data_IF_893152327725
#
_entry.id   IF_893152327725
#
_cell.length_a   1.000
_cell.length_b   1.000
_cell.length_c   1.000
_cell.angle_alpha   90.00
_cell.angle_beta   90.00
_cell.angle_gamma   90.00
#
_symmetry.space_group_name_H-M   'P 1'
#
loop_
_entity.id
_entity.type
_entity.pdbx_description
1 polymer ?
#
# COMPACT_ATOMS: atom_id res chain seq x y z
N UNK A 1 0.11 26.26 12.15
CA UNK A 1 1.00 26.42 11.60
C UNK A 1 1.21 26.38 10.29
N UNK A 2 1.57 27.56 9.38
CA UNK A 2 1.01 27.95 8.27
C UNK A 2 1.76 26.67 7.42
N UNK A 3 3.01 26.23 7.80
CA UNK A 3 3.78 25.04 6.68
C UNK A 3 2.97 24.04 6.95
N UNK A 4 2.46 23.07 8.38
CA UNK A 4 1.55 21.92 7.93
C UNK A 4 0.31 22.07 7.15
N UNK A 5 -0.37 23.57 7.00
CA UNK A 5 -1.37 24.12 6.56
C UNK A 5 -1.20 23.82 4.82
N UNK A 6 -0.02 24.13 4.45
CA UNK A 6 0.68 23.99 3.03
C UNK A 6 0.92 22.76 2.56
N UNK A 7 1.28 21.79 3.65
CA UNK A 7 1.70 20.53 3.44
C UNK A 7 0.80 19.61 2.96
N UNK A 8 -0.10 19.72 3.98
CA UNK A 8 -1.39 19.26 4.03
C UNK A 8 -1.95 19.29 2.89
N UNK A 9 -1.91 20.89 2.43
CA UNK A 9 -3.06 20.74 1.05
C UNK A 9 -2.62 20.44 -0.32
N UNK A 10 -1.13 20.51 -0.50
CA UNK A 10 -0.14 19.81 -1.22
C UNK A 10 0.21 18.42 -1.70
N UNK A 11 -0.47 17.74 -0.44
CA UNK A 11 -0.24 16.39 -0.33
C UNK A 11 -1.43 15.93 -0.82
N UNK A 12 -3.01 16.72 -0.44
CA UNK A 12 -4.23 16.13 -0.75
C UNK A 12 -4.59 16.63 -2.53
N UNK A 13 -3.98 17.99 -3.26
CA UNK A 13 -3.92 18.24 -4.49
C UNK A 13 -3.34 16.88 -5.52
N UNK A 14 -2.00 16.55 -4.53
CA UNK A 14 -1.19 15.73 -5.52
C UNK A 14 -0.80 14.42 -5.02
N UNK A 15 -2.12 14.06 -3.93
CA UNK A 15 -2.14 12.59 -3.71
C UNK A 15 -2.58 11.45 -4.40
N UNK A 16 -3.57 11.85 -6.09
CA UNK A 16 -2.91 10.53 -7.00
C UNK A 16 -1.54 10.21 -7.51
N UNK A 17 -0.95 11.38 -8.00
CA UNK A 17 0.81 11.12 -7.85
C UNK A 17 1.01 10.48 -7.28
N UNK A 18 1.52 10.45 -5.59
CA UNK A 18 1.89 10.14 -4.54
C UNK A 18 1.67 8.47 -4.37
N UNK A 19 0.12 8.18 -4.11
CA UNK A 19 -0.36 6.73 -4.35
C UNK A 19 0.07 6.24 -5.47
N UNK A 20 -0.09 6.70 -6.58
CA UNK A 20 0.74 5.88 -7.93
C UNK A 20 2.17 5.65 -7.33
N UNK A 21 3.20 6.72 -7.02
CA UNK A 21 4.78 6.29 -6.69
C UNK A 21 4.77 5.18 -5.84
N UNK A 22 3.85 5.10 -4.90
CA UNK A 22 3.89 4.64 -3.73
C UNK A 22 3.09 2.96 -4.13
N UNK A 23 2.57 2.81 -5.19
CA UNK A 23 2.23 1.53 -5.60
C UNK A 23 3.22 1.15 -6.12
N UNK A 24 3.95 1.76 -7.26
CA UNK A 24 5.20 1.44 -7.75
C UNK A 24 6.39 1.20 -7.04
N UNK A 25 6.29 1.51 -5.73
CA UNK A 25 7.67 1.33 -4.90
C UNK A 25 6.89 0.11 -4.25
N UNK A 26 5.98 -0.27 -4.27
CA UNK A 26 5.56 -1.55 -3.55
C UNK A 26 6.09 -2.78 -4.42
N UNK A 27 5.24 -2.43 -6.15
CA UNK A 27 5.24 -3.21 -7.02
C UNK A 27 7.14 -3.44 -7.28
N UNK A 28 7.82 -2.55 -7.42
CA UNK A 28 9.02 -2.51 -7.37
C UNK A 28 10.20 -3.69 -6.33
N UNK A 29 9.74 -3.24 -4.98
CA UNK A 29 9.95 -3.86 -3.82
C UNK A 29 9.57 -5.60 -3.99
N UNK A 30 8.64 -5.72 -3.91
CA UNK A 30 7.88 -7.49 -4.27
C UNK A 30 8.89 -7.98 -5.44
N UNK A 31 9.22 -6.87 -6.12
CA UNK A 31 9.95 -7.37 -7.74
C UNK A 31 11.92 -8.02 -7.10
N UNK A 32 11.95 -6.95 -6.70
CA UNK A 32 13.25 -7.05 -6.16
C UNK A 32 13.58 -7.50 -4.97
N UNK A 33 12.97 -7.93 -4.07
CA UNK A 33 13.20 -8.82 -3.38
C UNK A 33 12.15 -10.48 -3.37
N UNK A 34 13.57 -11.47 -3.67
CA UNK A 34 13.08 -12.77 -4.00
C UNK A 34 12.02 -13.19 -2.87
N UNK A 35 12.53 -13.17 -1.38
CA UNK A 35 11.92 -13.72 -0.33
C UNK A 35 10.51 -13.23 0.27
N UNK A 36 10.78 -12.04 -0.61
CA UNK A 36 8.94 -11.59 -0.47
C UNK A 36 7.87 -12.23 -1.43
N UNK A 37 8.86 -11.86 -3.10
CA UNK A 37 7.96 -13.08 -4.13
C UNK A 37 7.72 -14.39 -3.62
N UNK A 38 8.75 -15.09 -3.29
CA UNK A 38 8.21 -16.19 -3.04
C UNK A 38 7.07 -16.66 -1.18
N UNK A 39 7.51 -15.36 -0.17
CA UNK A 39 5.78 -15.37 0.54
C UNK A 39 5.10 -15.28 -0.12
N UNK A 40 4.89 -14.38 -0.50
CA UNK A 40 3.10 -13.87 -1.70
C UNK A 40 2.87 -15.16 -2.51
N UNK A 41 3.60 -15.48 -3.47
CA UNK A 41 3.49 -17.03 -3.91
C UNK A 41 3.43 -18.02 -3.41
N UNK A 42 3.65 -18.27 -2.13
CA UNK A 42 2.88 -19.29 -1.23
C UNK A 42 1.57 -18.57 -0.58
N UNK A 43 1.76 -17.47 0.13
CA UNK A 43 0.18 -17.26 0.30
C UNK A 43 -0.74 -17.18 -0.71
N UNK A 44 -0.79 -16.83 -1.76
CA UNK A 44 -1.85 -16.58 -3.22
C UNK A 44 -1.75 -17.91 -3.40
N UNK A 45 -1.11 -19.19 -3.27
CA UNK A 45 -1.13 -20.47 -3.40
C UNK A 45 -2.45 -20.99 -2.48
N UNK A 46 -1.83 -20.50 -1.18
CA UNK A 46 -2.64 -21.26 0.18
C UNK A 46 -4.31 -20.93 0.07
N UNK A 47 -3.94 -19.73 -0.26
CA UNK A 47 -5.55 -18.97 -0.54
C UNK A 47 -6.20 -19.44 -1.38
N UNK A 48 -5.63 -19.59 -3.01
CA UNK A 48 -5.99 -20.42 -4.07
C UNK A 48 -6.64 -21.89 -3.70
N UNK A 49 -5.60 -22.08 -3.30
CA UNK A 49 -6.04 -24.10 -2.36
C UNK A 49 -7.61 -23.92 -1.80
N UNK A 50 -7.52 -23.05 -0.82
CA UNK A 50 -8.48 -22.76 -0.02
C UNK A 50 -9.98 -22.44 -0.76
N UNK A 51 -9.52 -21.47 -1.50
CA UNK A 51 -10.62 -20.87 -2.43
C UNK A 51 -11.19 -22.36 -3.25
N UNK A 52 -10.62 -22.70 -3.86
CA UNK A 52 -10.81 -24.18 -4.46
C UNK A 52 -11.53 -25.30 -3.72
N UNK A 53 -11.28 -25.24 -2.65
CA UNK A 53 -11.71 -26.43 -1.49
C UNK A 53 -13.16 -26.08 -1.31
N UNK A 54 -13.50 -24.53 -1.18
CA UNK A 54 -14.43 -24.04 -0.66
C UNK A 54 -15.87 -23.94 -1.92
N UNK A 55 -15.40 -23.91 -2.94
CA UNK A 55 -15.97 -23.97 -4.29
C UNK A 55 -16.65 -25.65 -4.52
N UNK A 56 -15.53 -26.82 -4.09
CA UNK A 56 -15.79 -27.87 -4.46
C UNK A 56 -16.47 -28.57 -3.04
N UNK A 57 -16.20 -28.39 -1.70
CA UNK A 57 -17.07 -28.80 -0.71
C UNK A 57 -17.05 -28.01 0.09
N UNK A 58 -18.51 -27.20 0.69
CA UNK A 58 -18.66 -26.19 1.77
C UNK A 58 -17.52 -27.10 3.11
N UNK A 59 -16.52 -26.75 3.50
CA UNK A 59 -15.17 -26.98 4.05
C UNK A 59 -16.47 -26.96 5.44
N UNK A 60 -17.02 -28.24 5.98
CA UNK A 60 -17.95 -28.55 6.63
C UNK A 60 -16.68 -29.64 7.44
N UNK A 61 -16.09 -28.51 8.50
CA UNK A 61 -14.93 -28.85 9.26
C UNK A 61 -16.03 -29.35 10.96
N UNK A 62 -16.19 -30.69 11.20
CA UNK A 62 -17.34 -31.32 12.36
C UNK A 62 -18.46 -31.21 12.31
N UNK A 63 -18.73 -31.23 11.05
CA UNK A 63 -20.65 -31.06 10.87
C UNK A 63 -21.43 -29.56 11.44
N UNK A 64 -20.30 -28.50 11.06
CA UNK A 64 -20.75 -27.10 11.14
C UNK A 64 -20.37 -26.23 10.13
N UNK A 65 -20.88 -25.66 8.59
CA UNK A 65 -20.65 -24.71 8.38
C UNK A 65 -19.53 -24.27 8.62
N UNK A 66 -17.93 -23.80 8.34
CA UNK A 66 -17.14 -22.91 8.65
C UNK A 66 -17.29 -21.97 7.92
N UNK A 67 -17.79 -20.97 8.43
CA UNK A 67 -18.08 -19.75 7.84
C UNK A 67 -17.10 -19.16 6.96
N UNK A 68 -16.63 -18.63 6.00
CA UNK A 68 -15.46 -18.17 4.98
C UNK A 68 -14.73 -16.75 5.93
N UNK A 69 -15.27 -16.43 7.08
CA UNK A 69 -14.59 -15.24 7.73
C UNK A 69 -13.45 -16.12 8.45
N UNK A 70 -13.19 -18.08 9.37
CA UNK A 70 -12.60 -18.36 9.96
C UNK A 70 -11.84 -19.42 8.96
N UNK A 71 -12.02 -19.35 7.81
CA UNK A 71 -11.10 -19.88 6.44
C UNK A 71 -10.04 -18.71 6.46
N UNK A 72 -10.15 -17.52 5.96
CA UNK A 72 -9.50 -16.59 5.87
C UNK A 72 -8.86 -15.97 7.04
N UNK A 73 -9.59 -16.33 8.35
CA UNK A 73 -8.51 -16.06 9.68
C UNK A 73 -7.71 -17.00 9.80
N UNK A 74 -7.87 -18.54 9.53
CA UNK A 74 -6.56 -19.53 9.24
C UNK A 74 -5.51 -19.26 8.97
N UNK A 75 -6.13 -19.18 7.03
CA UNK A 75 -5.05 -18.50 6.12
C UNK A 75 -4.09 -17.42 6.67
N UNK A 76 -4.73 -16.33 7.30
CA UNK A 76 -3.92 -15.22 7.73
C UNK A 76 -3.26 -15.73 8.66
N UNK A 77 -3.46 -16.68 9.86
CA UNK A 77 -2.47 -16.84 11.09
C UNK A 77 -1.97 -17.80 10.40
N UNK A 78 -1.63 -19.03 9.39
CA UNK A 78 -0.37 -19.26 8.80
C UNK A 78 0.41 -18.28 7.94
N UNK A 79 -0.08 -17.45 7.12
CA UNK A 79 0.37 -16.43 6.44
C UNK A 79 1.31 -15.66 7.15
N UNK A 80 0.98 -14.71 8.07
CA UNK A 80 1.61 -13.66 8.69
C UNK A 80 2.98 -14.20 9.66
N UNK A 81 3.22 -15.44 10.54
CA UNK A 81 4.92 -15.98 10.43
C UNK A 81 5.41 -15.93 9.12
N UNK A 82 4.95 -16.08 7.59
CA UNK A 82 5.75 -16.61 6.66
C UNK A 82 5.81 -15.24 6.24
N UNK A 83 5.29 -13.94 6.13
CA UNK A 83 5.38 -12.80 6.19
C UNK A 83 6.31 -12.09 6.72
N UNK A 84 6.46 -12.00 7.77
CA UNK A 84 7.21 -11.61 9.14
C UNK A 84 8.69 -12.08 9.20
N UNK A 85 9.07 -13.60 8.22
CA UNK A 85 10.29 -13.90 8.03
C UNK A 85 10.58 -13.68 6.84
N UNK A 86 9.67 -13.69 5.65
CA UNK A 86 9.73 -12.70 4.43
C UNK A 86 10.48 -11.66 4.41
N UNK A 87 10.15 -10.65 5.80
CA UNK A 87 11.01 -9.58 6.11
C UNK A 87 9.74 -8.49 5.73
N UNK A 88 8.27 -8.80 5.44
CA UNK A 88 7.43 -7.70 5.00
C UNK A 88 7.15 -6.13 5.51
N UNK A 89 7.75 -6.00 6.96
CA UNK A 89 7.73 -5.22 8.03
C UNK A 89 8.40 -4.09 7.78
N UNK A 90 10.02 -4.63 7.47
CA UNK A 90 10.94 -4.34 6.61
C UNK A 90 10.77 -3.43 5.39
N UNK A 91 10.42 -4.42 4.28
CA UNK A 91 10.19 -3.77 3.15
C UNK A 91 9.02 -2.66 2.77
N UNK A 92 8.05 -2.68 3.98
CA UNK A 92 6.77 -1.61 4.08
C UNK A 92 7.40 -0.78 4.51
N UNK A 93 8.56 -0.62 5.80
CA UNK A 93 9.16 0.64 6.33
C UNK A 93 10.04 1.18 5.26
N UNK A 94 10.91 0.84 4.51
CA UNK A 94 11.54 0.92 3.33
C UNK A 94 10.50 1.47 2.53
N UNK A 95 9.73 1.30 1.95
CA UNK A 95 9.26 1.62 0.96
C UNK A 95 8.45 3.36 1.22
N UNK A 96 8.13 2.90 2.37
CA UNK A 96 7.55 4.28 3.15
C UNK A 96 8.56 5.46 3.50
N UNK A 97 9.62 5.04 3.36
CA UNK A 97 10.66 6.17 4.01
C UNK A 97 11.04 6.39 2.49
N UNK A 98 11.38 5.59 1.74
CA UNK A 98 11.89 5.99 0.14
C UNK A 98 10.45 7.18 -0.22
N UNK A 99 9.31 6.80 0.01
CA UNK A 99 8.40 7.46 -0.50
C UNK A 99 8.17 8.73 0.52
N UNK A 100 8.36 8.88 1.69
CA UNK A 100 8.93 10.44 2.46
C UNK A 100 9.60 11.53 1.82
N UNK A 101 11.16 10.42 1.41
CA UNK A 101 12.43 10.78 0.84
C UNK A 101 11.82 11.55 -0.46
N UNK A 102 11.39 10.93 -1.27
CA UNK A 102 11.26 10.84 -2.52
C UNK A 102 9.86 12.29 -2.81
N UNK A 103 8.96 12.35 -2.07
CA UNK A 103 8.12 13.24 -1.88
C UNK A 103 8.44 14.52 -1.24
N UNK A 104 9.27 14.32 -0.23
CA UNK A 104 9.63 15.23 0.83
C UNK A 104 10.94 16.05 -0.33
N UNK A 105 11.45 15.13 -0.53
CA UNK A 105 12.88 15.51 -1.85
C UNK A 105 12.10 16.72 -2.93
N UNK A 106 10.90 16.22 -3.55
CA UNK A 106 10.09 16.50 -4.48
C UNK A 106 9.55 18.02 -4.08
N UNK A 107 8.77 18.35 -2.90
CA UNK A 107 8.54 18.76 -2.21
C UNK A 107 9.34 20.38 -1.67
N UNK A 108 10.57 19.99 -1.52
CA UNK A 108 11.57 20.60 -0.93
C UNK A 108 12.55 21.68 -2.02
N UNK A 109 12.33 20.37 -3.41
CA UNK A 109 13.32 21.10 -4.55
C UNK A 109 11.92 21.59 -6.07
N UNK A 110 10.95 21.32 -5.36
CA UNK A 110 9.45 21.87 -6.34
C UNK A 110 9.01 22.37 -5.44
N UNK A 111 9.29 23.86 -5.17
CA UNK A 111 8.33 24.60 -4.66
C UNK A 111 6.79 24.85 -6.02
N UNK A 112 5.78 24.49 -5.21
CA UNK A 112 4.83 24.77 -6.30
C UNK A 112 4.92 26.52 -5.95
N UNK A 113 5.09 27.15 -7.77
CA UNK A 113 4.65 28.07 -8.25
C UNK A 113 3.67 28.38 -7.78
N UNK A 114 2.90 29.48 -6.98
CA UNK A 114 2.07 30.08 -6.36
C UNK A 114 1.42 30.84 -7.97
N UNK A 115 0.92 29.80 -9.09
CA UNK A 115 0.15 29.88 -9.63
C UNK A 115 -0.94 29.33 -9.62
N UNK A 116 -2.16 30.00 -9.24
CA UNK A 116 -2.57 31.40 -9.52
C UNK A 116 -3.59 31.65 -8.56
N UNK A 117 -2.83 32.91 -8.27
CA UNK A 117 -3.55 33.70 -7.03
C UNK A 117 -3.73 35.00 -7.14
N UNK A 118 -2.49 35.67 -7.67
CA UNK A 118 -1.96 37.10 -7.96
C UNK A 118 -2.21 37.63 -9.49
N UNK A 119 -2.67 36.82 -10.42
CA UNK A 119 -2.49 37.09 -11.87
C UNK A 119 -4.14 37.39 -12.47
N UNK A 120 -4.90 37.08 -11.89
CA UNK A 120 -6.49 37.60 -12.87
C UNK A 120 -7.20 38.50 -11.74
N UNK A 121 -7.70 39.82 -12.05
CA UNK A 121 -8.20 40.44 -11.97
C UNK A 121 -8.89 41.59 -11.10
N UNK A 122 -9.02 42.35 -10.57
CA UNK A 122 -9.03 43.92 -11.58
C UNK A 122 -8.26 44.98 -10.85
N UNK A 123 -7.33 45.80 -10.91
CA UNK A 123 -7.40 46.98 -10.84
C UNK A 123 -7.92 47.78 -11.69
N UNK A 124 -9.78 48.31 -10.46
CA UNK A 124 -10.05 49.60 -11.34
C UNK A 124 -9.73 50.91 -11.09
N UNK A 125 -9.11 51.66 -11.88
CA UNK A 125 -8.91 52.85 -11.65
C UNK A 125 -10.06 54.59 -11.75
#
# INVERSE_FOLDING_TARGET
GELCQRLVRNVEYYQSNYVFVFLGLIVYCVVTSPMLLVALAVFFGACYILYLRTLQSKLVLFGREVSPAHQYAMAGAVSFPFFWLAGAGSAVFWVLGATLVVIGSHAAFHQIEAVDGEELQMEPV
#
